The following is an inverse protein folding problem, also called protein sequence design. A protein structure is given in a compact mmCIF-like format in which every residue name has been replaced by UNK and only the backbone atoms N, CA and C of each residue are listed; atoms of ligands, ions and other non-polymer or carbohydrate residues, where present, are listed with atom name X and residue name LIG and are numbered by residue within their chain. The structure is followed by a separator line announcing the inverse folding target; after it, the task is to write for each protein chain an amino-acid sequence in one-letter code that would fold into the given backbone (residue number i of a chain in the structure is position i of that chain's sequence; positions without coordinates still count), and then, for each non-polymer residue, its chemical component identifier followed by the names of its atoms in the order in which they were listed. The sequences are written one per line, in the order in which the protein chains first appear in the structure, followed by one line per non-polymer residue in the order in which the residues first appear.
data_IF_595770294125
#
_entry.id   IF_595770294125
#
_cell.length_a   1.000
_cell.length_b   1.000
_cell.length_c   1.000
_cell.angle_alpha   90.00
_cell.angle_beta   90.00
_cell.angle_gamma   90.00
#
_symmetry.space_group_name_H-M   'P 1'
#
loop_
_entity.id
_entity.type
_entity.pdbx_description
1 polymer ?
#
# COMPACT_ATOMS: atom_id res chain seq x y z
N UNK A 1 15.79 10.68 3.09
CA UNK A 1 15.34 9.47 3.40
C UNK A 1 16.37 8.56 3.88
N UNK A 2 16.42 7.48 4.68
CA UNK A 2 17.20 6.88 5.10
C UNK A 2 16.68 5.46 5.41
N UNK A 3 17.78 4.40 4.96
CA UNK A 3 17.35 2.95 5.30
C UNK A 3 17.26 3.11 7.29
N UNK A 4 16.44 1.69 7.78
CA UNK A 4 16.16 1.73 9.12
C UNK A 4 16.58 0.56 9.50
N UNK A 5 17.60 -0.18 9.07
CA UNK A 5 18.22 -1.15 9.37
C UNK A 5 18.38 -1.66 10.45
N UNK A 6 18.93 -0.53 11.61
CA UNK A 6 18.35 -0.96 12.65
C UNK A 6 17.68 -1.19 13.41
N UNK A 7 16.51 -0.47 13.08
CA UNK A 7 14.97 -0.23 13.48
C UNK A 7 14.96 -1.93 13.42
N UNK A 8 14.92 -2.41 11.85
CA UNK A 8 13.85 -3.85 11.46
C UNK A 8 15.21 -4.92 12.65
N UNK A 9 16.16 -4.63 12.83
CA UNK A 9 17.43 -5.57 13.39
C UNK A 9 17.17 -5.36 14.78
N UNK A 10 16.72 -4.35 15.34
CA UNK A 10 16.36 -4.30 16.82
C UNK A 10 14.59 -4.88 17.77
N UNK A 11 13.70 -4.66 16.59
CA UNK A 11 12.38 -5.39 16.35
C UNK A 11 12.85 -7.06 16.67
N UNK A 12 13.80 -7.59 15.50
CA UNK A 12 13.79 -9.05 16.30
C UNK A 12 15.12 -9.75 17.11
N UNK A 13 15.85 -8.62 17.87
CA UNK A 13 16.78 -8.95 18.83
C UNK A 13 16.13 -8.72 20.40
N UNK A 14 15.03 -7.48 20.59
CA UNK A 14 14.44 -7.30 21.67
C UNK A 14 13.07 -7.96 22.19
N UNK A 15 13.02 -8.68 23.08
CA UNK A 15 11.66 -9.30 23.02
C UNK A 15 10.47 -8.80 23.60
N UNK A 16 9.54 -9.04 22.89
CA UNK A 16 8.56 -8.05 22.31
C UNK A 16 8.98 -6.44 22.19
N UNK A 17 10.30 -6.27 21.08
CA UNK A 17 10.88 -4.85 20.80
C UNK A 17 10.47 -4.12 21.73
N UNK A 18 10.56 -4.35 23.45
CA UNK A 18 10.66 -3.72 24.65
C UNK A 18 11.91 -3.14 24.93
N UNK A 19 12.64 -1.68 25.07
CA UNK A 19 13.66 -1.85 26.19
C UNK A 19 14.12 -0.07 26.08
N UNK A 20 14.63 0.14 27.33
CA UNK A 20 14.68 1.63 27.84
C UNK A 20 15.09 2.41 26.43
N UNK A 21 14.62 3.78 26.87
CA UNK A 21 15.09 4.60 25.84
C UNK A 21 16.20 4.98 25.30
N UNK A 22 17.35 5.06 26.41
CA UNK A 22 18.75 5.25 26.07
C UNK A 22 19.22 3.75 24.77
N UNK A 23 19.25 2.61 25.53
CA UNK A 23 19.25 1.86 24.80
C UNK A 23 18.65 1.37 23.03
N UNK A 24 17.25 2.22 23.18
CA UNK A 24 16.87 2.67 21.71
C UNK A 24 18.02 3.62 20.82
N UNK A 25 18.57 4.65 21.62
CA UNK A 25 18.77 6.02 21.12
C UNK A 25 20.30 5.28 20.59
N UNK A 26 20.59 4.03 21.68
CA UNK A 26 22.23 3.92 21.15
C UNK A 26 22.53 2.38 20.17
N UNK A 27 20.86 2.04 20.17
CA UNK A 27 20.96 0.87 18.34
C UNK A 27 20.36 1.49 17.32
N UNK A 28 20.03 2.78 17.51
CA UNK A 28 18.96 3.04 16.43
C UNK A 28 20.22 4.55 15.62
N UNK A 29 20.39 5.15 16.66
CA UNK A 29 21.56 6.20 16.50
C UNK A 29 20.46 7.20 15.51
N UNK A 30 21.25 7.51 14.37
CA UNK A 30 20.98 7.99 13.38
C UNK A 30 19.38 8.13 12.93
N UNK A 31 18.78 7.27 12.77
CA UNK A 31 17.54 6.22 12.62
C UNK A 31 16.67 6.65 13.67
N UNK A 32 17.12 7.47 15.06
CA UNK A 32 16.03 7.32 15.77
C UNK A 32 15.14 8.10 15.56
N UNK A 33 15.11 9.12 14.42
CA UNK A 33 14.43 10.23 14.42
C UNK A 33 13.09 9.99 13.46
N UNK A 34 13.52 8.60 12.80
CA UNK A 34 12.38 8.03 12.07
C UNK A 34 11.87 7.03 12.45
N UNK A 35 12.44 6.24 13.64
CA UNK A 35 11.74 5.13 14.23
C UNK A 35 11.28 5.17 15.46
N UNK A 36 11.06 6.54 16.30
CA UNK A 36 10.80 7.02 17.52
C UNK A 36 8.61 7.21 16.99
N UNK A 37 8.62 7.47 16.13
CA UNK A 37 6.96 7.03 15.94
C UNK A 37 6.58 5.97 15.91
N UNK A 38 7.13 4.72 15.63
CA UNK A 38 6.54 3.19 16.22
C UNK A 38 6.94 2.73 16.94
N UNK A 39 7.12 3.79 17.92
CA UNK A 39 7.38 2.71 19.81
C UNK A 39 6.34 3.93 20.46
N UNK A 40 5.77 3.41 21.70
CA UNK A 40 5.40 3.73 22.52
C UNK A 40 5.78 3.14 23.69
N UNK A 41 5.85 4.41 24.81
CA UNK A 41 5.90 4.69 26.33
C UNK A 41 4.66 3.21 26.94
N UNK A 42 5.55 2.28 27.23
CA UNK A 42 4.75 1.17 28.49
C UNK A 42 4.36 1.42 29.42
N UNK A 43 4.81 2.57 30.10
CA UNK A 43 4.60 2.39 31.60
C UNK A 43 5.86 2.30 32.10
N UNK A 44 6.62 1.15 31.84
CA UNK A 44 7.29 0.56 32.71
C UNK A 44 8.52 1.41 32.61
N UNK A 45 9.47 1.09 33.68
CA UNK A 45 10.86 1.39 33.90
C UNK A 45 11.71 0.04 33.74
N UNK A 46 12.81 0.59 33.18
CA UNK A 46 14.07 -0.47 33.50
C UNK A 46 14.74 -0.21 34.73
N UNK A 47 15.06 -1.63 35.15
CA UNK A 47 15.98 -1.64 36.39
C UNK A 47 17.25 -2.18 35.93
N UNK A 48 17.31 -2.26 34.72
CA UNK A 48 18.54 -2.83 34.52
C UNK A 48 18.57 -2.29 32.94
N UNK A 49 20.18 -2.30 32.76
CA UNK A 49 20.66 -1.71 31.11
C UNK A 49 21.51 -2.36 30.80
N UNK A 50 21.38 -2.45 29.25
CA UNK A 50 22.79 -3.53 28.35
C UNK A 50 24.09 -2.51 28.89
N UNK A 51 25.15 -3.86 29.14
CA UNK A 51 26.76 -3.11 29.17
C UNK A 51 27.18 -2.63 28.01
N UNK A 52 27.90 -1.61 27.88
CA UNK A 52 28.61 -1.91 26.53
C UNK A 52 29.88 -2.39 26.86
N UNK A 53 29.96 -3.01 27.94
CA UNK A 53 31.64 -3.77 28.03
C UNK A 53 31.38 -4.51 28.07
N UNK A 54 30.21 -5.51 27.73
CA UNK A 54 29.77 -6.82 28.56
C UNK A 54 30.94 -7.87 27.81
N UNK A 55 31.12 -9.06 28.57
CA UNK A 55 31.72 -10.12 28.60
C UNK A 55 31.11 -10.86 27.89
N UNK A 56 31.27 -12.74 27.58
CA UNK A 56 30.59 -13.08 27.57
C UNK A 56 29.39 -14.16 28.47
N UNK A 57 29.76 -13.41 29.89
CA UNK A 57 28.51 -13.77 31.05
C UNK A 57 27.40 -13.18 30.66
N UNK A 58 27.50 -11.88 29.92
CA UNK A 58 26.30 -11.13 30.32
C UNK A 58 26.26 -10.07 31.43
N UNK A 59 27.26 -8.77 31.36
CA UNK A 59 27.35 -8.32 32.57
C UNK A 59 26.02 -7.26 32.21
N UNK A 60 25.04 -7.00 33.15
CA UNK A 60 23.98 -5.97 32.98
C UNK A 60 24.34 -4.81 33.74
N UNK A 61 24.07 -3.69 33.37
CA UNK A 61 24.10 -3.10 34.34
C UNK A 61 22.85 -2.51 35.29
N UNK A 62 23.01 -2.31 36.65
CA UNK A 62 21.84 -2.12 37.48
C UNK A 62 21.39 -0.52 38.09
N UNK A 63 20.29 -0.14 37.58
CA UNK A 63 19.69 1.08 37.55
C UNK A 63 19.94 1.69 38.86
N UNK A 64 20.51 2.06 39.92
CA UNK A 64 20.40 2.60 40.90
C UNK A 64 20.08 4.19 41.52
N UNK A 65 19.29 4.27 42.12
CA UNK A 65 18.49 5.98 42.69
C UNK A 65 19.39 6.28 43.70
N UNK A 66 19.74 7.86 43.88
CA UNK A 66 21.05 8.08 44.20
C UNK A 66 19.76 8.64 45.19
N UNK A 67 20.23 9.48 46.70
CA UNK A 67 19.41 9.95 48.08
C UNK A 67 18.93 11.37 47.47
N UNK A 68 19.62 11.85 46.84
CA UNK A 68 19.58 13.18 46.24
C UNK A 68 18.19 12.79 44.72
N UNK A 69 17.74 11.79 44.67
CA UNK A 69 16.99 11.13 43.92
C UNK A 69 17.43 11.66 42.09
N UNK A 70 19.04 11.46 41.74
CA UNK A 70 19.32 11.13 40.65
C UNK A 70 19.03 10.01 40.49
N UNK A 71 19.62 9.17 39.19
CA UNK A 71 19.56 7.91 38.74
C UNK A 71 21.36 7.80 38.01
N UNK A 72 21.73 6.61 38.53
CA UNK A 72 22.84 6.04 37.03
C UNK A 72 22.50 4.55 37.39
N UNK A 73 23.30 4.36 36.03
CA UNK A 73 23.82 2.95 35.82
C UNK A 73 24.80 2.31 36.45
N UNK A 74 25.00 1.36 36.97
CA UNK A 74 26.15 0.77 37.85
C UNK A 74 26.62 -0.31 37.12
N UNK A 75 27.96 -0.66 37.12
CA UNK A 75 28.36 -1.84 36.59
C UNK A 75 28.16 -3.20 37.17
N UNK A 76 27.23 -4.20 37.34
CA UNK A 76 26.69 -5.18 37.82
C UNK A 76 27.55 -6.56 37.92
N UNK A 77 29.14 -6.42 37.39
CA UNK A 77 30.40 -7.30 37.95
C UNK A 77 30.55 -6.89 39.06
N UNK A 78 30.90 -8.12 39.95
CA UNK A 78 31.96 -7.52 40.85
C UNK A 78 33.54 -8.55 40.37
N UNK A 79 34.76 -7.96 39.95
CA UNK A 79 34.87 -6.48 40.42
C UNK A 79 34.15 -5.66 39.08
N UNK A 80 34.01 -4.37 39.31
CA UNK A 80 33.65 -3.69 38.11
C UNK A 80 34.51 -3.59 36.39
N UNK A 81 33.86 -3.64 35.64
CA UNK A 81 34.84 -3.71 34.69
C UNK A 81 34.50 -2.56 33.42
N UNK A 82 33.32 -1.59 34.01
CA UNK A 82 33.09 -0.34 33.52
C UNK A 82 32.24 0.75 34.11
N UNK A 83 32.68 1.77 34.02
CA UNK A 83 32.67 3.12 34.73
C UNK A 83 30.81 3.37 34.64
N UNK A 84 29.97 3.76 36.05
CA UNK A 84 29.03 4.46 36.17
C UNK A 84 28.72 5.04 34.77
N UNK A 85 27.40 5.35 34.27
CA UNK A 85 26.56 6.09 33.47
C UNK A 85 25.39 7.02 34.48
N UNK A 86 25.70 8.58 34.17
CA UNK A 86 24.25 9.22 34.59
C UNK A 86 23.45 8.80 33.45
N UNK A 87 22.10 9.08 34.42
CA UNK A 87 20.78 8.84 33.71
C UNK A 87 19.64 9.92 34.14
N UNK A 88 18.87 9.86 33.31
CA UNK A 88 17.50 10.80 33.73
C UNK A 88 16.02 10.17 33.43
N UNK A 89 15.52 10.65 33.98
CA UNK A 89 14.01 9.79 34.28
C UNK A 89 13.47 9.11 32.81
N UNK A 90 13.36 10.48 31.81
CA UNK A 90 13.21 9.39 30.58
C UNK A 90 13.93 8.20 29.59
N UNK A 91 15.36 8.38 30.20
CA UNK A 91 16.18 7.36 29.94
C UNK A 91 15.96 5.41 30.27
N UNK A 92 15.55 5.70 30.85
CA UNK A 92 15.14 4.51 31.84
C UNK A 92 13.63 3.79 31.61
N UNK A 93 12.70 5.41 31.06
CA UNK A 93 11.30 4.75 30.26
C UNK A 93 11.69 3.79 29.01
N UNK A 94 11.05 2.58 29.31
CA UNK A 94 10.67 1.37 28.64
C UNK A 94 9.78 1.62 27.42
N UNK A 95 10.24 1.90 26.37
CA UNK A 95 9.70 1.83 25.21
C UNK A 95 9.70 0.75 24.19
N UNK A 96 8.13 0.24 24.03
CA UNK A 96 7.89 -1.13 23.14
C UNK A 96 7.23 -0.72 21.71
N UNK A 97 7.35 -1.82 20.59
CA UNK A 97 6.73 -1.80 19.48
C UNK A 97 5.20 -1.34 19.41
N UNK A 98 4.83 -0.27 18.94
CA UNK A 98 3.55 -0.23 18.42
C UNK A 98 3.02 -0.63 17.02
N UNK A 99 2.76 -1.88 17.43
CA UNK A 99 2.36 -2.81 16.39
C UNK A 99 1.35 -2.26 15.50
N UNK A 100 -0.06 -1.92 16.31
CA UNK A 100 -1.44 -1.02 15.26
C UNK A 100 -0.65 0.11 14.41
N UNK A 101 0.18 1.36 15.12
CA UNK A 101 0.97 2.12 14.06
C UNK A 101 1.90 1.56 12.99
N UNK A 102 2.93 0.28 13.18
CA UNK A 102 3.56 0.44 12.27
C UNK A 102 2.91 -0.68 11.37
N UNK A 103 1.94 -1.34 11.26
CA UNK A 103 0.94 -2.12 10.50
C UNK A 103 -0.18 -1.09 9.72
N UNK A 104 -0.80 -0.30 10.60
CA UNK A 104 -1.06 1.41 9.69
C UNK A 104 -0.20 1.69 8.15
N UNK A 105 0.83 2.10 8.92
CA UNK A 105 1.76 2.53 8.51
C UNK A 105 2.44 1.77 7.12
N UNK A 106 2.79 0.76 6.78
CA UNK A 106 3.25 -0.72 6.20
C UNK A 106 1.82 -0.69 5.31
N UNK A 107 0.63 -0.84 5.72
CA UNK A 107 -0.56 -1.20 4.72
C UNK A 107 -0.81 0.21 4.08
N UNK A 108 -0.47 1.60 4.44
CA UNK A 108 -0.41 3.01 3.75
C UNK A 108 0.25 2.61 2.57
N UNK A 109 2.07 2.00 3.42
CA UNK A 109 3.22 2.14 2.50
C UNK A 109 2.73 1.40 0.80
N UNK A 110 2.35 0.27 0.71
CA UNK A 110 1.77 -0.89 0.31
C UNK A 110 0.78 -0.83 -0.40
N UNK A 111 -0.20 -0.11 -0.29
CA UNK A 111 -1.89 0.37 -0.89
C UNK A 111 -2.34 -0.93 -0.71
N UNK A 112 -2.10 -1.43 0.86
CA UNK A 112 -3.16 -2.51 1.36
C UNK A 112 -4.66 -1.75 1.74
N UNK A 113 -5.51 -3.00 0.97
CA UNK A 113 -6.85 -2.60 1.08
C UNK A 113 -7.10 -3.94 2.39
N UNK A 114 -8.39 -3.43 2.89
CA UNK A 114 -9.01 -4.51 3.93
C UNK A 114 -8.34 -4.65 4.76
N UNK A 115 -7.38 -3.64 5.59
CA UNK A 115 -6.23 -3.72 6.65
C UNK A 115 -7.39 -3.89 8.02
N UNK A 116 -6.88 -4.74 8.77
CA UNK A 116 -7.68 -4.71 10.14
C UNK A 116 -7.38 -3.86 10.88
N UNK A 117 -9.00 -2.90 11.57
CA UNK A 117 -8.38 -1.80 12.53
C UNK A 117 -8.35 -2.26 13.77
N UNK A 118 -7.92 -3.55 14.15
CA UNK A 118 -7.05 -3.58 15.47
C UNK A 118 -6.29 -5.31 15.29
N UNK A 119 -5.01 -4.87 15.58
CA UNK A 119 -4.10 -5.97 15.79
C UNK A 119 -3.37 -6.31 16.80
N UNK A 120 -3.69 -7.71 17.12
CA UNK A 120 -3.49 -8.40 17.94
C UNK A 120 -1.59 -8.73 17.90
N UNK A 121 -1.28 -9.34 19.20
CA UNK A 121 0.37 -9.69 19.68
C UNK A 121 0.70 -11.15 19.22
N UNK A 122 0.24 -11.54 18.11
CA UNK A 122 0.30 -12.84 17.85
C UNK A 122 1.92 -12.28 16.50
N UNK A 123 2.60 -13.10 16.54
CA UNK A 123 4.14 -13.00 15.57
C UNK A 123 3.93 -13.08 13.76
N UNK A 124 2.37 -13.60 13.81
CA UNK A 124 1.53 -13.37 12.37
C UNK A 124 0.85 -12.70 12.31
N UNK A 125 0.51 -11.83 11.83
CA UNK A 125 -0.36 -10.34 11.53
C UNK A 125 -0.75 -10.32 10.40
N UNK A 126 -2.21 -10.31 10.14
CA UNK A 126 -2.52 -9.80 8.68
C UNK A 126 -2.62 -8.21 8.81
N UNK A 127 -2.64 -8.01 7.39
CA UNK A 127 -1.93 -6.70 7.23
C UNK A 127 -3.04 -5.78 6.13
N UNK A 128 -3.67 -7.03 5.57
CA UNK A 128 -4.99 -6.67 4.50
C UNK A 128 -4.33 -7.37 2.89
N UNK A 129 -4.84 -6.74 2.14
CA UNK A 129 -5.28 -7.25 0.77
C UNK A 129 -4.27 -6.04 -0.27
N UNK A 130 -3.72 -6.54 -1.38
CA UNK A 130 -3.11 -5.72 -2.69
C UNK A 130 -3.65 -6.35 -3.94
N UNK A 131 -4.43 -5.32 -3.89
CA UNK A 131 -5.67 -5.56 -5.03
C UNK A 131 -4.92 -4.90 -6.53
N UNK A 132 -5.21 -6.09 -7.63
CA UNK A 132 -4.77 -5.40 -9.06
C UNK A 132 -5.81 -5.00 -9.64
N UNK A 133 -6.72 -5.91 -9.39
CA UNK A 133 -8.47 -5.57 -9.75
C UNK A 133 -9.22 -6.07 -9.04
N UNK A 134 -10.21 -5.93 -9.28
CA UNK A 134 -11.74 -6.64 -8.44
C UNK A 134 -11.53 -7.85 -8.48
N UNK A 135 -11.34 -8.41 -7.16
CA UNK A 135 -11.47 -10.05 -7.02
C UNK A 135 -10.08 -10.55 -6.87
N UNK A 136 -9.22 -9.81 -7.85
CA UNK A 136 -7.43 -10.25 -8.01
C UNK A 136 -6.73 -9.56 -7.42
N UNK A 137 -5.63 -10.25 -6.64
CA UNK A 137 -4.92 -9.66 -5.75
C UNK A 137 -4.44 -10.83 -4.91
N UNK A 138 -3.48 -10.40 -4.15
CA UNK A 138 -2.73 -11.03 -3.04
C UNK A 138 -3.09 -10.53 -1.63
N UNK A 139 -3.29 -11.49 -0.35
CA UNK A 139 -3.33 -10.96 0.91
C UNK A 139 -1.46 -10.98 1.49
N UNK A 140 -1.48 -9.56 2.33
CA UNK A 140 -0.26 -9.31 2.88
C UNK A 140 -0.31 -9.44 4.47
N UNK A 141 0.84 -10.29 4.83
CA UNK A 141 1.16 -11.13 6.23
C UNK A 141 2.23 -9.63 6.61
N UNK A 142 2.76 -9.56 7.62
CA UNK A 142 3.48 -9.27 8.69
C UNK A 142 4.01 -10.27 9.67
N UNK A 143 5.34 -10.69 9.46
CA UNK A 143 5.58 -11.97 11.05
C UNK A 143 6.89 -11.15 11.03
N UNK A 144 6.50 -10.72 12.58
CA UNK A 144 7.29 -10.34 13.53
C UNK A 144 7.85 -11.94 14.82
N UNK A 145 9.40 -12.18 14.60
CA UNK A 145 9.66 -13.19 14.94
C UNK A 145 9.89 -12.77 16.79
N UNK A 146 10.08 -13.82 17.66
CA UNK A 146 10.38 -13.04 19.09
C UNK A 146 12.12 -14.05 19.05
N UNK A 147 12.38 -12.83 19.74
CA UNK A 147 13.70 -13.09 19.81
C UNK A 147 14.27 -14.28 20.82
N UNK A 148 15.37 -15.16 19.95
CA UNK A 148 15.48 -16.54 20.93
C UNK A 148 14.39 -17.50 20.20
N UNK A 149 13.51 -17.50 19.77
CA UNK A 149 12.80 -18.52 19.52
C UNK A 149 12.74 -18.20 17.92
N UNK A 150 12.56 -19.72 16.72
CA UNK A 150 12.22 -19.95 15.26
C UNK A 150 11.25 -19.45 15.36
N UNK A 151 10.08 -19.37 14.62
CA UNK A 151 9.08 -19.16 14.65
C UNK A 151 8.54 -20.76 14.10
N UNK A 152 7.47 -21.39 15.03
CA UNK A 152 7.32 -22.67 14.84
C UNK A 152 5.76 -22.13 13.87
N UNK A 153 6.32 -23.17 12.58
CA UNK A 153 5.66 -23.51 11.37
C UNK A 153 3.75 -23.56 11.98
N UNK A 154 3.33 -23.98 12.80
CA UNK A 154 1.54 -23.92 13.09
C UNK A 154 1.50 -22.74 13.44
N UNK A 155 2.30 -21.37 13.74
CA UNK A 155 1.99 -19.91 13.81
C UNK A 155 1.72 -19.38 12.20
N UNK A 156 2.38 -20.30 11.43
CA UNK A 156 2.03 -19.97 9.95
C UNK A 156 0.79 -20.19 9.34
N UNK A 157 0.07 -21.05 9.80
CA UNK A 157 -1.24 -21.69 9.24
C UNK A 157 -2.31 -20.86 8.50
N UNK A 158 -1.75 -19.40 9.30
CA UNK A 158 -2.70 -18.17 8.83
C UNK A 158 -2.33 -18.25 7.47
N UNK A 159 -1.21 -17.98 7.28
CA UNK A 159 -0.62 -17.28 6.02
C UNK A 159 -0.86 -18.70 5.37
N UNK A 160 -0.73 -20.18 6.09
CA UNK A 160 -0.53 -20.84 4.81
C UNK A 160 -1.82 -21.51 3.74
N UNK A 161 -3.30 -21.31 4.95
CA UNK A 161 -4.48 -21.59 4.11
C UNK A 161 -5.24 -20.18 3.73
N UNK A 162 -4.46 -18.91 3.84
CA UNK A 162 -4.91 -17.94 2.75
C UNK A 162 -4.66 -18.15 1.11
N UNK A 163 -5.79 -17.62 0.55
CA UNK A 163 -5.28 -17.55 -1.53
C UNK A 163 -3.78 -17.20 -1.76
N UNK A 164 -3.77 -18.34 -2.66
CA UNK A 164 -2.51 -17.63 -3.10
C UNK A 164 -2.33 -17.01 -4.28
N UNK A 165 -1.90 -16.39 -4.97
CA UNK A 165 -0.29 -15.83 -4.50
C UNK A 165 -0.51 -15.33 -3.03
N UNK A 166 0.89 -15.33 -1.93
CA UNK A 166 0.42 -14.43 -0.81
C UNK A 166 1.76 -13.52 -0.61
N UNK A 167 1.98 -12.65 -0.22
CA UNK A 167 3.11 -11.67 0.60
C UNK A 167 3.63 -11.77 1.85
N UNK A 168 4.55 -11.90 2.49
CA UNK A 168 4.65 -11.81 3.76
C UNK A 168 6.24 -11.17 3.86
N UNK A 169 6.11 -10.35 4.82
CA UNK A 169 6.61 -9.46 5.27
C UNK A 169 8.10 -9.64 6.15
N UNK A 170 8.98 -9.37 6.34
CA UNK A 170 9.27 -9.93 7.69
C UNK A 170 10.52 -8.85 8.00
N UNK A 171 10.82 -8.21 9.09
CA UNK A 171 11.99 -6.82 9.68
C UNK A 171 13.23 -6.89 8.69
N UNK A 172 14.01 -8.46 8.74
CA UNK A 172 15.03 -8.17 8.09
C UNK A 172 15.14 -9.80 7.20
N UNK A 173 15.89 -10.18 6.53
CA UNK A 173 15.94 -11.51 5.70
C UNK A 173 16.08 -12.18 6.38
N UNK A 174 16.93 -12.33 7.71
CA UNK A 174 17.28 -13.45 8.69
C UNK A 174 16.13 -13.56 9.62
N UNK A 175 14.55 -13.00 9.67
CA UNK A 175 13.71 -13.64 10.61
C UNK A 175 12.89 -14.45 10.56
N UNK A 176 13.42 -15.26 9.19
CA UNK A 176 12.58 -16.56 9.28
C UNK A 176 13.76 -17.65 8.82
N UNK A 177 13.76 -18.68 9.43
CA UNK A 177 14.80 -19.70 9.44
C UNK A 177 14.46 -20.58 7.94
N UNK A 178 15.27 -21.23 7.39
CA UNK A 178 15.47 -21.89 6.07
C UNK A 178 14.14 -23.29 5.79
N UNK A 179 13.39 -23.53 6.91
CA UNK A 179 12.67 -24.49 7.07
C UNK A 179 11.25 -23.48 7.19
N UNK A 180 11.52 -22.96 7.66
CA UNK A 180 9.85 -21.44 7.33
C UNK A 180 10.06 -20.98 6.25
N UNK A 181 10.94 -20.68 5.18
CA UNK A 181 11.00 -20.22 4.42
C UNK A 181 10.50 -21.44 3.39
N UNK A 182 11.05 -22.61 3.50
CA UNK A 182 10.98 -23.54 2.57
C UNK A 182 9.12 -23.62 2.69
N UNK A 183 8.33 -23.74 3.94
CA UNK A 183 7.44 -24.05 4.07
C UNK A 183 5.81 -23.54 3.54
N UNK A 184 6.74 -22.32 3.50
CA UNK A 184 5.87 -20.87 2.92
C UNK A 184 6.14 -21.11 1.36
N UNK A 185 7.46 -21.07 0.54
CA UNK A 185 7.44 -21.34 -0.43
C UNK A 185 6.38 -22.51 -1.09
N UNK A 186 6.59 -23.59 -0.59
CA UNK A 186 5.54 -24.82 -0.82
C UNK A 186 4.03 -24.04 -0.87
N UNK A 187 3.78 -22.92 -0.11
CA UNK A 187 2.45 -22.38 -0.26
C UNK A 187 2.16 -21.46 -1.14
N UNK A 188 3.40 -21.10 -2.00
CA UNK A 188 3.30 -20.11 -2.97
C UNK A 188 3.27 -18.66 -1.91
N UNK A 189 3.65 -18.67 -0.99
CA UNK A 189 3.91 -17.10 -0.08
C UNK A 189 5.31 -16.82 -0.86
N UNK A 190 5.69 -15.41 -0.42
CA UNK A 190 6.98 -14.56 -0.95
C UNK A 190 7.44 -14.03 -0.18
N UNK A 191 8.42 -14.14 0.59
CA UNK A 191 9.20 -13.32 2.22
C UNK A 191 9.74 -12.02 0.97
N UNK A 192 9.22 -10.76 1.81
CA UNK A 192 10.05 -9.81 1.56
C UNK A 192 10.40 -8.63 3.03
N UNK A 193 11.53 -8.46 2.65
CA UNK A 193 12.49 -8.18 3.80
C UNK A 193 12.14 -6.66 3.84
N UNK A 194 11.75 -6.10 4.83
CA UNK A 194 11.37 -4.52 5.33
C UNK A 194 12.60 -3.91 4.95
N UNK A 195 13.46 -4.46 5.52
CA UNK A 195 15.26 -3.51 5.89
C UNK A 195 15.47 -2.84 3.97
N UNK A 196 15.01 -3.59 3.30
CA UNK A 196 15.83 -3.90 1.64
C UNK A 196 14.85 -3.09 0.84
N UNK A 197 13.38 -2.64 1.21
CA UNK A 197 12.25 -2.21 0.71
C UNK A 197 11.62 -1.11 1.45
N UNK A 198 11.81 -0.66 2.45
CA UNK A 198 11.08 0.18 3.29
C UNK A 198 12.12 1.53 3.73
N UNK A 199 12.49 2.68 2.95
CA UNK A 199 12.89 3.68 3.84
C UNK A 199 11.92 4.37 4.67
N UNK A 200 12.39 4.92 5.87
CA UNK A 200 12.15 6.45 6.48
C UNK A 200 12.30 8.16 6.14
N UNK A 201 11.49 8.50 6.04
CA UNK A 201 11.62 10.31 6.59
C UNK A 201 11.77 10.19 7.15
N UNK A 202 11.80 11.78 7.74
CA UNK A 202 11.65 12.32 9.29
C UNK A 202 9.97 12.25 9.55
N UNK A 203 10.01 11.76 11.28
CA UNK A 203 8.93 11.93 11.46
C UNK A 203 7.71 10.43 11.22
N UNK A 204 9.07 9.49 11.05
CA UNK A 204 7.97 8.75 11.07
C UNK A 204 7.14 8.12 9.74
N UNK A 205 7.50 8.64 8.67
CA UNK A 205 6.94 8.68 7.23
C UNK A 205 7.89 7.75 7.02
N UNK A 206 7.36 6.29 5.96
CA UNK A 206 7.62 5.38 5.66
C UNK A 206 6.97 5.78 4.12
N UNK A 207 8.24 5.04 3.38
CA UNK A 207 8.01 5.13 1.97
C UNK A 207 8.97 4.01 1.40
N UNK A 208 8.25 3.57 0.10
CA UNK A 208 8.90 1.88 -0.55
C UNK A 208 9.67 2.72 -1.45
N UNK A 209 11.07 1.49 -1.24
CA UNK A 209 12.69 2.05 -1.56
C UNK A 209 12.37 2.16 -3.68
N UNK A 210 11.62 1.78 -3.91
CA UNK A 210 11.55 1.53 -5.71
C UNK A 210 9.34 1.23 -5.69
N UNK A 211 9.21 1.63 -7.08
CA UNK A 211 7.84 1.10 -6.92
C UNK A 211 7.36 0.03 -6.38
N UNK A 212 5.94 -0.01 -6.23
CA UNK A 212 5.21 -1.25 -5.60
C UNK A 212 4.48 -1.95 -6.46
N UNK A 213 4.61 -1.75 -7.88
CA UNK A 213 4.44 -2.57 -9.23
C UNK A 213 5.82 -3.59 -9.33
N UNK A 214 7.29 -2.79 -9.00
CA UNK A 214 8.29 -3.32 -9.07
C UNK A 214 8.55 -4.36 -7.86
N UNK A 215 8.13 -3.85 -6.98
CA UNK A 215 8.39 -4.97 -5.68
C UNK A 215 7.84 -6.21 -5.62
N UNK A 216 6.19 -5.88 -6.53
CA UNK A 216 5.42 -7.10 -6.64
C UNK A 216 5.25 -8.07 -7.74
N UNK A 217 6.06 -7.44 -8.52
CA UNK A 217 6.38 -7.66 -10.01
C UNK A 217 5.75 -9.51 -10.47
N UNK A 218 6.59 -10.33 -9.56
CA UNK A 218 6.40 -11.41 -9.70
C UNK A 218 5.18 -12.03 -8.70
N UNK A 219 4.85 -11.67 -7.93
CA UNK A 219 3.19 -11.82 -7.60
C UNK A 219 1.50 -11.05 -8.38
N UNK A 220 2.40 -10.15 -9.25
CA UNK A 220 1.40 -9.72 -10.34
C UNK A 220 1.56 -10.53 -11.70
N UNK A 221 2.88 -11.39 -11.87
CA UNK A 221 2.47 -12.09 -12.59
C UNK A 221 1.85 -13.25 -12.58
N UNK A 222 2.20 -14.01 -11.12
CA UNK A 222 1.60 -15.04 -10.65
C UNK A 222 -0.38 -15.23 -11.00
N UNK A 223 -0.71 -14.35 -11.13
CA UNK A 223 -1.90 -13.59 -11.14
C UNK A 223 -2.28 -13.23 -12.19
N UNK A 224 -1.31 -12.54 -13.38
CA UNK A 224 -1.81 -12.40 -14.40
C UNK A 224 -0.25 -12.70 -15.40
N UNK A 225 -1.19 -14.16 -15.55
CA UNK A 225 0.15 -15.05 -16.48
C UNK A 225 0.76 -14.40 -17.99
N UNK A 226 1.63 -13.99 -18.14
CA UNK A 226 2.32 -13.44 -19.21
C UNK A 226 1.93 -14.61 -20.38
N UNK A 227 0.72 -14.54 -21.16
CA UNK A 227 0.59 -15.54 -22.20
C UNK A 227 -1.48 -15.88 -21.82
N UNK A 228 -2.33 -15.26 -20.88
CA UNK A 228 -3.38 -14.91 -21.15
C UNK A 228 -3.45 -13.45 -22.23
N UNK A 229 -4.06 -13.27 -23.38
CA UNK A 229 -4.13 -11.96 -23.35
C UNK A 229 -4.20 -11.15 -22.55
N UNK A 230 -3.46 -10.50 -22.03
CA UNK A 230 -4.45 -9.15 -21.23
C UNK A 230 -5.10 -8.67 -22.12
N UNK A 231 -6.57 -8.43 -22.23
CA UNK A 231 -7.12 -7.34 -22.96
C UNK A 231 -6.94 -6.21 -23.04
N UNK A 232 -5.86 -5.74 -23.93
CA UNK A 232 -5.69 -4.18 -23.84
C UNK A 232 -6.84 -3.25 -23.76
N UNK A 233 -6.58 -2.98 -22.47
CA UNK A 233 -7.80 -2.25 -21.96
C UNK A 233 -7.70 -2.49 -20.04
N UNK A 234 -7.58 -1.41 -19.90
CA UNK A 234 -8.17 -1.61 -18.14
C UNK A 234 -9.86 -1.49 -18.05
N UNK A 235 -10.17 -2.69 -17.26
CA UNK A 235 -10.30 -3.06 -16.20
C UNK A 235 -11.08 -2.93 -15.06
N UNK A 236 -12.09 -2.51 -15.33
CA UNK A 236 -13.22 -2.37 -14.68
C UNK A 236 -14.02 -3.20 -14.68
N UNK A 237 -14.57 -3.73 -13.19
CA UNK A 237 -14.95 -5.33 -12.90
C UNK A 237 -16.39 -5.08 -12.85
N UNK A 238 -17.11 -4.97 -14.01
CA UNK A 238 -19.02 -4.34 -14.18
C UNK A 238 -19.47 -6.13 -13.53
N UNK A 239 -20.09 -5.89 -12.01
CA UNK A 239 -21.13 -7.16 -11.64
C UNK A 239 -21.82 -7.71 -13.15
N UNK A 240 -21.88 -8.79 -12.77
CA UNK A 240 -22.62 -9.55 -13.62
C UNK A 240 -24.62 -9.34 -13.86
N UNK A 241 -24.99 -9.24 -14.84
CA UNK A 241 -26.46 -8.73 -14.77
C UNK A 241 -26.41 -7.11 -14.83
N UNK A 242 -25.43 -6.40 -14.75
CA UNK A 242 -25.31 -4.62 -14.90
C UNK A 242 -25.57 -4.09 -16.33
N UNK A 243 -26.39 -3.41 -16.93
CA UNK A 243 -26.74 -2.95 -17.94
C UNK A 243 -25.91 -1.19 -18.10
N UNK A 244 -25.98 -1.12 -19.25
CA UNK A 244 -25.11 0.64 -19.38
C UNK A 244 -25.59 1.56 -18.79
N UNK A 245 -27.31 1.24 -18.47
CA UNK A 245 -27.98 2.23 -17.22
C UNK A 245 -27.60 2.21 -15.94
N UNK A 246 -26.93 1.53 -15.73
CA UNK A 246 -26.41 1.27 -14.00
C UNK A 246 -25.13 2.05 -14.20
N UNK A 247 -24.34 2.61 -15.25
CA UNK A 247 -22.64 3.46 -15.12
C UNK A 247 -23.55 5.02 -15.29
N UNK A 248 -22.49 5.66 -14.71
CA UNK A 248 -22.46 6.87 -14.97
C UNK A 248 -21.32 7.63 -14.95
N UNK A 249 -21.23 8.24 -16.12
CA UNK A 249 -19.99 8.55 -16.50
C UNK A 249 -19.93 10.60 -16.41
N UNK A 250 -19.23 10.83 -15.46
CA UNK A 250 -18.93 12.22 -15.47
C UNK A 250 -17.90 12.91 -15.48
N UNK A 251 -17.71 14.01 -16.41
CA UNK A 251 -16.47 14.63 -16.54
C UNK A 251 -16.50 15.79 -15.45
N UNK A 252 -15.33 15.40 -14.77
CA UNK A 252 -15.12 15.97 -13.75
C UNK A 252 -13.94 16.96 -13.99
N UNK A 253 -12.89 17.20 -14.81
CA UNK A 253 -12.29 18.22 -15.43
C UNK A 253 -12.05 17.77 -17.36
N UNK A 254 -11.19 18.69 -17.38
CA UNK A 254 -11.49 18.59 -19.30
C UNK A 254 -10.39 16.87 -19.72
N UNK A 255 -9.44 16.58 -19.06
CA UNK A 255 -9.19 15.36 -19.17
C UNK A 255 -9.38 14.14 -18.57
N UNK A 256 -10.24 14.15 -17.18
CA UNK A 256 -10.58 13.43 -16.33
C UNK A 256 -12.26 13.21 -16.26
N UNK A 257 -12.56 11.97 -16.55
CA UNK A 257 -13.66 11.42 -15.85
C UNK A 257 -13.55 10.69 -14.73
N UNK A 258 -14.66 10.95 -14.17
CA UNK A 258 -15.23 9.80 -12.78
C UNK A 258 -16.53 8.75 -13.48
N UNK A 259 -15.81 7.66 -13.88
CA UNK A 259 -16.86 6.57 -13.97
C UNK A 259 -17.23 5.49 -12.84
N UNK A 260 -18.88 5.55 -12.72
CA UNK A 260 -19.45 5.41 -11.12
C UNK A 260 -20.00 4.00 -11.46
N UNK A 261 -20.13 2.44 -11.31
CA UNK A 261 -20.24 1.15 -11.39
C UNK A 261 -21.02 0.61 -9.59
N UNK A 262 -21.63 0.57 -9.64
CA UNK A 262 -22.18 -0.19 -8.35
C UNK A 262 -22.04 0.68 -7.20
N UNK A 263 -21.87 1.60 -7.19
CA UNK A 263 -21.57 2.54 -5.72
C UNK A 263 -19.73 2.63 -6.41
N UNK A 264 -18.71 2.26 -6.65
CA UNK A 264 -17.87 2.20 -7.06
C UNK A 264 -16.84 3.14 -7.55
N UNK A 265 -16.58 3.95 -7.81
CA UNK A 265 -16.15 5.51 -8.90
C UNK A 265 -14.44 5.06 -8.91
N UNK A 266 -14.43 5.31 -10.15
CA UNK A 266 -13.48 5.51 -10.65
C UNK A 266 -12.59 6.73 -11.23
N UNK A 267 -11.38 7.08 -11.42
CA UNK A 267 -10.75 8.98 -12.05
C UNK A 267 -10.21 7.79 -13.37
N UNK A 268 -10.35 8.39 -14.53
CA UNK A 268 -9.70 8.20 -15.62
C UNK A 268 -9.71 8.75 -16.16
N UNK A 269 -8.44 9.17 -16.96
CA UNK A 269 -7.70 9.90 -18.03
C UNK A 269 -8.13 9.35 -19.55
N UNK A 270 -7.80 10.47 -20.65
CA UNK A 270 -7.12 9.54 -22.20
C UNK A 270 -6.71 8.31 -22.17
N UNK A 271 -5.43 8.25 -21.17
CA UNK A 271 -4.49 7.52 -21.25
C UNK A 271 -5.09 5.51 -21.14
N UNK A 272 -5.82 6.26 -19.91
CA UNK A 272 -6.89 4.66 -19.45
C UNK A 272 -7.90 4.29 -20.24
N UNK A 273 -8.27 5.17 -21.32
CA UNK A 273 -8.93 4.83 -22.47
C UNK A 273 -8.28 4.28 -23.89
N UNK A 274 -7.41 4.43 -23.44
CA UNK A 274 -5.71 4.08 -24.92
C UNK A 274 -6.70 5.07 -26.12
N UNK A 275 -7.23 6.60 -25.24
CA UNK A 275 -7.85 7.75 -25.94
C UNK A 275 -6.55 8.53 -26.12
N UNK A 276 -5.40 8.47 -26.08
CA UNK A 276 -4.23 9.56 -26.26
C UNK A 276 -3.50 9.01 -27.22
N UNK A 277 -3.07 9.80 -27.87
CA UNK A 277 -2.32 9.90 -29.07
C UNK A 277 -0.83 9.84 -28.66
N UNK A 278 -0.09 8.95 -29.17
CA UNK A 278 1.78 8.57 -28.21
C UNK A 278 2.17 9.38 -28.31
N UNK A 279 2.24 9.81 -29.69
CA UNK A 279 3.34 10.75 -30.40
C UNK A 279 3.19 12.08 -29.92
N UNK A 280 1.43 13.02 -29.94
CA UNK A 280 1.35 14.36 -29.80
C UNK A 280 1.03 14.34 -28.12
N UNK A 281 0.72 13.25 -27.51
CA UNK A 281 0.27 13.41 -25.81
C UNK A 281 -1.23 14.39 -26.19
N UNK A 282 -1.70 14.51 -27.25
CA UNK A 282 -2.97 14.66 -27.14
C UNK A 282 -4.10 13.72 -26.90
N UNK A 283 -5.50 14.25 -26.14
CA UNK A 283 -6.44 13.64 -26.51
C UNK A 283 -7.39 13.22 -28.03
N UNK A 284 -7.07 11.90 -28.20
CA UNK A 284 -8.28 11.64 -29.61
C UNK A 284 -9.33 12.01 -29.94
N UNK A 285 -9.86 12.18 -30.70
CA UNK A 285 -11.18 12.70 -31.30
C UNK A 285 -12.35 12.27 -30.81
N UNK A 286 -11.95 11.00 -30.22
CA UNK A 286 -13.08 9.68 -30.00
C UNK A 286 -12.89 10.23 -28.21
N UNK A 287 -12.47 10.94 -27.46
CA UNK A 287 -12.53 11.53 -26.07
C UNK A 287 -13.21 13.16 -26.63
N UNK A 288 -13.15 13.65 -26.75
CA UNK A 288 -13.73 14.84 -27.46
C UNK A 288 -15.36 14.44 -27.74
N UNK A 289 -15.38 13.15 -28.36
CA UNK A 289 -17.11 12.67 -28.80
C UNK A 289 -17.61 12.41 -27.33
N UNK A 290 -16.61 11.57 -26.38
CA UNK A 290 -17.28 11.58 -24.81
C UNK A 290 -17.61 12.74 -24.02
N UNK A 291 -16.81 13.65 -24.44
CA UNK A 291 -17.13 15.22 -23.70
C UNK A 291 -18.07 15.94 -24.26
N UNK A 292 -18.33 15.50 -25.64
CA UNK A 292 -19.23 16.15 -26.37
C UNK A 292 -20.63 15.83 -26.10
N UNK A 293 -20.87 14.37 -25.69
CA UNK A 293 -22.18 13.47 -25.41
C UNK A 293 -22.61 13.76 -24.19
N UNK A 294 -21.54 14.13 -22.77
CA UNK A 294 -21.93 14.51 -21.59
C UNK A 294 -22.55 16.02 -21.93
N UNK A 295 -21.43 17.04 -22.37
CA UNK A 295 -22.54 18.01 -22.48
C UNK A 295 -23.38 18.18 -23.14
N UNK A 296 -23.93 17.39 -23.55
CA UNK A 296 -25.58 17.18 -24.77
C UNK A 296 -26.23 16.41 -23.81
N UNK A 297 -26.00 15.82 -22.32
CA UNK A 297 -26.49 15.15 -21.54
C UNK A 297 -26.97 13.85 -21.95
N UNK A 298 -26.33 13.36 -22.68
CA UNK A 298 -25.65 11.53 -23.80
C UNK A 298 -26.61 11.63 -24.79
N UNK A 299 -27.12 12.80 -25.69
CA UNK A 299 -27.20 12.60 -26.84
C UNK A 299 -26.41 13.77 -28.14
N UNK A 300 -26.24 13.13 -29.27
CA UNK A 300 -25.88 13.70 -30.19
C UNK A 300 -26.23 13.59 -31.60
N UNK A 301 -26.91 14.71 -31.95
CA UNK A 301 -27.65 14.82 -33.62
C UNK A 301 -26.58 14.31 -34.16
N UNK A 302 -26.89 13.16 -35.35
CA UNK A 302 -26.59 12.76 -36.63
C UNK A 302 -26.44 14.28 -37.58
N UNK A 303 -27.75 14.57 -37.94
CA UNK A 303 -27.96 15.26 -39.16
C UNK A 303 -27.20 16.59 -39.77
N UNK A 304 -26.21 16.84 -38.23
CA UNK A 304 -25.75 18.39 -38.19
C UNK A 304 -24.55 18.17 -38.98
N UNK A 305 -24.17 17.52 -40.19
CA UNK A 305 -23.05 17.61 -41.31
C UNK A 305 -23.20 17.61 -42.24
N UNK A 306 -22.70 17.61 -43.43
CA UNK A 306 -22.31 16.80 -44.45
C UNK A 306 -21.72 15.47 -44.41
N UNK A 307 -21.83 14.66 -46.25
CA UNK A 307 -21.42 13.53 -45.52
C UNK A 307 -20.29 13.06 -45.15
N UNK A 308 -18.92 14.08 -44.86
CA UNK A 308 -17.63 13.77 -44.97
C UNK A 308 -17.76 13.84 -43.32
N UNK A 309 -18.17 15.06 -42.87
CA UNK A 309 -18.75 14.99 -41.54
C UNK A 309 -19.18 13.73 -40.29
N UNK A 310 -20.15 13.02 -41.03
CA UNK A 310 -21.06 11.94 -41.05
C UNK A 310 -19.80 11.06 -40.66
N UNK A 311 -19.33 10.76 -41.84
CA UNK A 311 -18.47 9.87 -41.49
C UNK A 311 -17.10 9.86 -40.76
N UNK A 312 -16.59 10.98 -40.01
CA UNK A 312 -15.93 10.99 -39.25
C UNK A 312 -16.54 11.01 -37.81
N UNK A 313 -17.45 11.71 -37.53
CA UNK A 313 -18.26 10.89 -36.15
C UNK A 313 -18.72 10.03 -35.83
N UNK A 314 -19.31 9.20 -37.11
CA UNK A 314 -19.61 7.85 -36.98
C UNK A 314 -17.98 7.31 -36.50
N UNK A 315 -16.73 7.75 -37.21
CA UNK A 315 -15.72 6.66 -36.74
C UNK A 315 -15.36 7.43 -35.17
N UNK A 316 -15.36 8.36 -34.73
CA UNK A 316 -15.39 8.89 -33.55
C UNK A 316 -15.83 7.85 -32.22
N UNK A 317 -17.44 7.74 -32.59
CA UNK A 317 -18.56 7.01 -32.05
C UNK A 317 -17.55 5.58 -32.32
N UNK A 318 -17.25 5.01 -32.77
CA UNK A 318 -17.00 3.19 -33.24
C UNK A 318 -16.05 3.33 -31.92
N UNK A 319 -14.84 4.21 -32.01
CA UNK A 319 -13.64 4.44 -31.17
C UNK A 319 -14.18 4.64 -30.06
N UNK A 320 -14.66 5.48 -29.09
CA UNK A 320 -15.48 5.89 -28.09
C UNK A 320 -15.91 4.22 -28.12
N UNK A 321 -17.16 4.08 -28.36
CA UNK A 321 -17.58 2.33 -28.07
C UNK A 321 -16.82 1.25 -28.06
N UNK A 322 -15.95 1.37 -28.43
CA UNK A 322 -14.39 0.56 -28.46
C UNK A 322 -14.10 0.56 -27.14
N UNK A 323 -13.11 1.68 -26.81
CA UNK A 323 -12.90 1.90 -25.54
C UNK A 323 -13.78 1.75 -24.47
N UNK A 324 -15.00 2.26 -24.46
CA UNK A 324 -15.85 1.66 -22.98
C UNK A 324 -15.97 0.36 -22.75
N UNK A 325 -16.50 -0.51 -24.20
CA UNK A 325 -16.53 -1.53 -24.13
C UNK A 325 -15.00 -2.72 -23.54
N UNK A 326 -14.06 -2.32 -24.12
CA UNK A 326 -12.51 -2.86 -23.58
C UNK A 326 -12.39 -2.46 -21.69
N UNK A 327 -12.77 -1.45 -21.39
CA UNK A 327 -12.97 -1.00 -20.23
C UNK A 327 -13.82 -1.57 -19.45
N UNK A 328 -14.83 -1.77 -19.88
CA UNK A 328 -15.87 -2.60 -19.04
C UNK A 328 -15.95 -3.93 -18.73
N UNK A 329 -15.71 -4.46 -20.31
CA UNK A 329 -15.76 -5.88 -20.63
C UNK A 329 -17.39 -6.17 -20.98
N UNK A 330 -17.75 -5.12 -20.87
CA UNK A 330 -19.19 -5.27 -21.24
C UNK A 330 -19.39 -5.48 -23.12
N UNK A 331 -20.36 -6.43 -23.65
CA UNK A 331 -20.71 -6.76 -25.30
C UNK A 331 -21.32 -5.89 -25.79
N UNK A 332 -22.68 -5.07 -25.14
CA UNK A 332 -23.59 -4.59 -25.94
C UNK A 332 -22.81 -3.11 -25.98
N UNK A 333 -23.76 -2.10 -27.08
CA UNK A 333 -23.16 -1.13 -27.27
C UNK A 333 -23.38 0.21 -26.61
N UNK A 334 -22.62 0.88 -25.99
CA UNK A 334 -22.74 1.44 -25.19
C UNK A 334 -23.71 3.10 -25.70
N UNK A 335 -23.22 3.38 -26.71
CA UNK A 335 -23.92 4.24 -27.70
C UNK A 335 -24.66 4.11 -29.06
N UNK A 336 -26.04 4.07 -28.54
CA UNK A 336 -26.86 3.02 -29.45
C UNK A 336 -27.14 4.39 -30.33
N UNK A 337 -27.63 4.09 -31.78
CA UNK A 337 -28.42 4.90 -32.52
C UNK A 337 -29.86 4.83 -32.59
N UNK A 338 -30.63 5.61 -32.23
CA UNK A 338 -32.25 6.11 -32.17
C UNK A 338 -32.56 7.24 -33.41
N UNK A 339 -33.32 6.70 -33.97
CA UNK A 339 -33.38 7.58 -35.84
C UNK A 339 -32.26 8.19 -35.97
N UNK A 340 -32.49 9.91 -36.06
CA UNK A 340 -31.12 11.11 -36.16
C UNK A 340 -30.40 11.01 -35.19
N UNK A 341 -30.43 10.98 -33.85
CA UNK A 341 -29.29 10.49 -32.64
C UNK A 341 -28.57 9.71 -32.54
N UNK A 342 -27.26 9.81 -32.21
CA UNK A 342 -26.39 8.68 -30.55
C UNK A 342 -27.15 9.18 -29.73
N UNK A 343 -27.04 7.90 -28.87
CA UNK A 343 -27.82 7.79 -27.68
C UNK A 343 -26.86 7.06 -26.78
N UNK A 344 -26.65 7.88 -25.58
CA UNK A 344 -26.11 7.30 -25.05
C UNK A 344 -26.76 5.66 -24.03
N UNK A 345 -26.65 4.64 -23.89
CA UNK A 345 -27.12 3.61 -22.85
C UNK A 345 -26.81 3.96 -21.64
N UNK A 346 -25.54 4.86 -21.11
CA UNK A 346 -25.29 4.85 -19.83
C UNK A 346 -25.66 6.66 -19.19
N UNK A 347 -25.79 7.03 -17.72
CA UNK A 347 -25.82 8.10 -17.24
C UNK A 347 -24.63 8.77 -17.39
N UNK A 348 -24.61 9.76 -17.96
CA UNK A 348 -23.91 11.17 -18.36
C UNK A 348 -23.85 13.09 -18.13
N UNK A 349 -22.67 13.34 -17.07
CA UNK A 349 -22.83 14.19 -16.46
C UNK A 349 -21.68 15.32 -17.06
N UNK A 350 -21.61 16.34 -17.45
CA UNK A 350 -20.34 17.70 -17.28
C UNK A 350 -20.93 18.95 -16.08
N UNK A 351 -21.80 18.59 -15.73
CA UNK A 351 -22.31 20.33 -14.60
C UNK A 351 -20.37 20.56 -14.30
N UNK A 352 -19.98 19.54 -13.19
CA UNK A 352 -18.25 19.82 -13.00
C UNK A 352 -17.77 21.37 -13.88
N UNK A 353 -17.89 20.76 -15.20
CA UNK A 353 -16.96 21.51 -16.60
C UNK A 353 -17.49 22.58 -16.35
N UNK A 354 -18.62 22.88 -15.99
CA UNK A 354 -19.68 24.40 -16.12
C UNK A 354 -18.95 25.68 -15.44
N UNK A 355 -18.75 24.59 -13.82
CA UNK A 355 -18.33 25.37 -12.89
C UNK A 355 -17.06 26.22 -12.56
N UNK A 356 -16.03 25.50 -13.19
CA UNK A 356 -14.45 26.22 -13.21
C UNK A 356 -14.77 26.90 -14.31
N UNK A 357 -15.28 27.29 -15.27
CA UNK A 357 -15.30 28.66 -16.04
C UNK A 357 -16.02 29.82 -15.27
N UNK A 358 -16.84 29.68 -14.28
CA UNK A 358 -17.28 31.03 -13.82
C UNK A 358 -16.21 31.21 -12.53
N UNK A 359 -15.60 30.80 -12.06
CA UNK A 359 -14.38 31.41 -11.12
C UNK A 359 -13.24 32.00 -12.49
N UNK A 360 -13.23 31.67 -13.44
CA UNK A 360 -12.26 32.61 -13.96
C UNK A 360 -12.73 33.76 -15.01
N UNK A 361 -13.25 34.51 -14.16
CA UNK A 361 -13.92 36.12 -14.50
C UNK A 361 -14.22 37.08 -13.80
#
# INVERSE_FOLDING_TARGET
MTKMTNLWRALEQWPGAAAARCDWLKELGDEWSGAEAFLRKSGRRATELACPKSSENGCSRQIVKLIDGRLRAECGDIPNRCDYAILERPDISVLELNRAHLASALAEVFHLVDAPDTIGRAPVQYLGRYEISAGRGFPAFLVLPTPGFPIDLAKLDEIATASAPKVVFTPTRSSLDQNARSFLGLKQATQIALEDIVLAGGNGKLTPARPIDSLFSTLIEAIVPAGHNVPTGPGIVVPSGTNWAAITIEFVELAIIRLTVAGTSHRLGPDDLELKNATTQRPKAAWSFLKAMAQQRGRINRRRTNATDQSRISKQKEAASKALRNLTGMSEDPIKVEGDDYVASYVTHADDLRQGKQDQR
#
